data_IF_096469748912
#
_entry.id   IF_096469748912
#
_cell.length_a   1.000
_cell.length_b   1.000
_cell.length_c   1.000
_cell.angle_alpha   90.00
_cell.angle_beta   90.00
_cell.angle_gamma   90.00
#
_symmetry.space_group_name_H-M   'P 1'
#
loop_
_entity.id
_entity.type
_entity.pdbx_description
1 polymer ?
#
# COMPACT_ATOMS: atom_id res chain seq x y z
N UNK A 1 22.23 -42.99 6.79
CA UNK A 1 22.30 -41.62 5.59
C UNK A 1 20.76 -41.65 4.72
N UNK A 2 19.70 -43.17 4.06
CA UNK A 2 18.70 -42.96 3.50
C UNK A 2 17.60 -42.05 4.74
N UNK A 3 17.76 -42.86 6.00
CA UNK A 3 16.01 -42.26 6.67
C UNK A 3 16.64 -40.55 6.93
N UNK A 4 17.56 -39.80 6.97
CA UNK A 4 18.25 -38.46 7.32
C UNK A 4 17.35 -37.74 6.21
N UNK A 5 17.49 -38.33 4.80
CA UNK A 5 16.88 -37.37 3.50
C UNK A 5 15.07 -37.85 3.30
N UNK A 6 14.75 -39.12 3.99
CA UNK A 6 13.53 -38.84 4.71
C UNK A 6 12.46 -38.02 5.07
N UNK A 7 13.22 -38.04 6.71
CA UNK A 7 12.56 -37.56 7.49
C UNK A 7 13.07 -35.72 7.06
N UNK A 8 13.94 -35.42 6.34
CA UNK A 8 14.04 -33.93 5.60
C UNK A 8 13.08 -33.64 4.57
N UNK A 9 12.00 -34.77 3.94
CA UNK A 9 11.85 -34.49 3.06
C UNK A 9 10.10 -34.11 3.67
N UNK A 10 10.47 -34.79 4.51
CA UNK A 10 8.88 -34.89 5.48
C UNK A 10 8.87 -33.68 6.11
N UNK A 11 9.87 -32.39 6.23
CA UNK A 11 9.73 -31.83 6.94
C UNK A 11 9.19 -30.95 6.44
N UNK A 12 9.97 -30.36 4.75
CA UNK A 12 9.50 -29.73 3.58
C UNK A 12 8.31 -29.40 3.24
N UNK A 13 7.55 -30.76 3.13
CA UNK A 13 6.46 -30.94 2.68
C UNK A 13 5.26 -30.69 4.03
N UNK A 14 5.49 -30.49 4.96
CA UNK A 14 4.76 -30.34 5.97
C UNK A 14 4.60 -28.35 6.41
N UNK A 15 5.86 -27.83 5.67
CA UNK A 15 5.78 -26.68 5.95
C UNK A 15 5.26 -25.89 4.51
N UNK A 16 5.55 -26.28 3.42
CA UNK A 16 4.66 -26.03 2.49
C UNK A 16 2.77 -26.44 2.70
N UNK A 17 2.50 -27.37 3.37
CA UNK A 17 1.12 -27.57 3.71
C UNK A 17 0.58 -26.65 4.51
N UNK A 18 1.22 -26.30 5.73
CA UNK A 18 1.30 -24.94 6.26
C UNK A 18 0.83 -23.71 5.92
N UNK A 19 1.71 -23.05 5.14
CA UNK A 19 2.10 -21.74 4.23
C UNK A 19 0.43 -21.84 3.41
N UNK A 20 0.00 -23.22 2.73
CA UNK A 20 -0.18 -23.43 1.78
C UNK A 20 -1.77 -23.16 2.33
N UNK A 21 -1.96 -23.82 3.09
CA UNK A 21 -3.15 -23.39 4.30
C UNK A 21 -3.51 -22.17 4.96
N UNK A 22 -3.06 -21.49 5.62
CA UNK A 22 -2.99 -20.20 5.83
C UNK A 22 -3.14 -19.22 4.81
N UNK A 23 -2.41 -19.56 3.59
CA UNK A 23 -2.63 -18.60 2.78
C UNK A 23 -4.08 -18.85 1.91
N UNK A 24 -4.78 -19.94 1.74
CA UNK A 24 -6.20 -20.18 1.55
C UNK A 24 -7.34 -19.72 2.24
N UNK A 25 -6.77 -19.67 3.82
CA UNK A 25 -7.54 -19.39 4.93
C UNK A 25 -7.64 -17.50 4.59
N UNK A 26 -6.00 -16.85 4.45
CA UNK A 26 -6.04 -15.71 4.53
C UNK A 26 -6.94 -14.89 2.83
N UNK A 27 -6.89 -15.86 2.02
CA UNK A 27 -7.13 -15.15 0.71
C UNK A 27 -8.60 -14.94 0.77
N UNK A 28 -9.32 -15.97 1.75
CA UNK A 28 -11.06 -16.26 1.74
C UNK A 28 -11.48 -14.88 3.03
N UNK A 29 -10.35 -14.93 3.58
CA UNK A 29 -11.14 -13.82 4.61
C UNK A 29 -11.02 -12.26 3.21
N UNK A 30 -9.85 -12.61 3.09
CA UNK A 30 -9.80 -11.46 2.30
C UNK A 30 -10.70 -10.82 1.21
N UNK A 31 -10.74 -11.74 0.24
CA UNK A 31 -12.14 -11.94 -0.47
C UNK A 31 -13.67 -11.53 0.52
N UNK A 32 -14.14 -12.42 1.00
CA UNK A 32 -15.73 -12.04 1.85
C UNK A 32 -15.60 -10.44 2.39
N UNK A 33 -14.21 -10.08 3.14
CA UNK A 33 -14.00 -8.89 4.02
C UNK A 33 -14.38 -7.74 2.84
N UNK A 34 -13.61 -8.09 1.31
CA UNK A 34 -14.10 -6.74 0.20
C UNK A 34 -15.04 -6.68 -0.21
N UNK A 35 -15.55 -7.86 -0.50
CA UNK A 35 -17.30 -8.19 -0.83
C UNK A 35 -18.15 -7.73 0.14
N UNK A 36 -17.85 -7.47 1.44
CA UNK A 36 -19.24 -7.04 2.56
C UNK A 36 -18.62 -5.25 2.60
N UNK A 37 -17.35 -4.87 2.43
CA UNK A 37 -17.09 -3.71 2.13
C UNK A 37 -17.67 -2.81 0.83
N UNK A 38 -17.72 -3.53 -0.14
CA UNK A 38 -18.35 -3.22 -1.95
C UNK A 38 -19.70 -2.28 -1.26
N UNK A 39 -20.60 -3.64 -0.71
CA UNK A 39 -21.98 -3.35 -0.23
C UNK A 39 -22.51 -2.25 0.83
N UNK A 40 -21.24 -1.53 1.07
CA UNK A 40 -21.37 -0.40 2.17
C UNK A 40 -21.52 -1.04 3.36
N UNK A 41 -21.28 -2.83 3.65
CA UNK A 41 -21.68 -3.52 4.84
C UNK A 41 -19.86 -3.68 5.91
N UNK A 42 -19.93 -3.93 7.16
CA UNK A 42 -19.00 -4.08 7.78
C UNK A 42 -19.51 -5.16 8.60
N UNK A 43 -18.37 -6.65 8.87
CA UNK A 43 -18.47 -7.48 9.98
C UNK A 43 -17.00 -7.20 10.63
N UNK A 44 -17.43 -6.49 12.01
CA UNK A 44 -16.04 -6.48 12.92
C UNK A 44 -15.39 -7.74 12.91
N UNK A 45 -16.01 -8.79 13.10
CA UNK A 45 -15.25 -10.08 13.55
C UNK A 45 -14.79 -10.56 12.25
N UNK A 46 -15.33 -10.63 11.32
CA UNK A 46 -14.41 -11.03 9.84
C UNK A 46 -13.39 -10.12 9.70
N UNK A 47 -13.42 -8.88 10.09
CA UNK A 47 -12.31 -8.12 10.05
C UNK A 47 -11.26 -8.55 11.02
N UNK A 48 -11.45 -8.68 12.14
CA UNK A 48 -10.36 -9.21 12.88
C UNK A 48 -10.22 -10.56 12.66
N UNK A 49 -11.14 -11.42 12.15
CA UNK A 49 -9.88 -12.50 11.92
C UNK A 49 -9.25 -12.47 10.41
N UNK A 50 -9.87 -11.60 9.78
CA UNK A 50 -8.86 -11.08 8.50
C UNK A 50 -7.31 -10.66 9.17
N UNK A 51 -7.62 -9.80 9.50
CA UNK A 51 -6.12 -8.88 10.39
C UNK A 51 -5.56 -10.01 11.26
N UNK A 52 -6.09 -10.93 11.60
CA UNK A 52 -5.44 -11.98 12.77
C UNK A 52 -4.55 -12.84 11.44
N UNK A 53 -5.13 -13.47 10.43
CA UNK A 53 -4.91 -14.21 9.68
C UNK A 53 -3.70 -13.89 8.98
N UNK A 54 -3.98 -12.63 8.59
CA UNK A 54 -2.25 -11.70 7.54
C UNK A 54 -1.43 -11.76 8.24
N UNK A 55 -1.45 -11.29 9.80
CA UNK A 55 -0.51 -11.04 10.73
C UNK A 55 0.07 -12.65 11.49
N UNK A 56 -0.45 -13.50 11.41
CA UNK A 56 -0.25 -14.94 11.32
C UNK A 56 0.26 -15.52 10.05
N UNK A 57 0.20 -15.24 9.04
CA UNK A 57 1.16 -15.27 7.77
C UNK A 57 1.85 -14.37 7.64
N UNK A 58 2.40 -13.08 7.88
CA UNK A 58 3.49 -12.61 7.73
C UNK A 58 4.96 -12.92 8.98
N UNK A 59 4.06 -13.57 10.43
CA UNK A 59 4.99 -13.68 11.14
C UNK A 59 5.47 -15.42 11.03
N UNK A 60 4.81 -16.16 10.49
CA UNK A 60 4.94 -17.73 10.14
C UNK A 60 5.48 -17.49 8.81
N UNK A 61 5.88 -16.50 7.68
CA UNK A 61 6.56 -16.57 6.60
C UNK A 61 6.90 -15.10 5.93
N UNK A 62 8.17 -14.77 6.97
CA UNK A 62 8.35 -12.88 6.60
C UNK A 62 9.26 -12.92 6.13
N UNK A 63 9.50 -13.92 4.47
CA UNK A 63 10.41 -13.75 3.55
C UNK A 63 9.42 -14.36 2.58
N UNK A 64 8.26 -14.51 2.45
CA UNK A 64 7.46 -14.66 1.67
C UNK A 64 6.67 -13.60 0.85
N UNK A 65 6.67 -13.80 -0.56
CA UNK A 65 6.49 -12.51 -1.45
C UNK A 65 5.27 -12.20 -0.83
N UNK A 66 4.16 -13.03 -0.25
CA UNK A 66 2.86 -13.02 0.08
C UNK A 66 3.01 -11.95 1.04
N UNK A 67 3.49 -11.98 2.15
CA UNK A 67 3.73 -11.12 2.97
C UNK A 67 3.58 -9.67 2.52
N UNK A 68 4.59 -8.73 2.03
CA UNK A 68 4.01 -7.03 2.17
C UNK A 68 3.01 -7.28 1.20
N UNK A 69 2.39 -8.26 0.27
CA UNK A 69 1.43 -7.96 -0.44
C UNK A 69 -0.03 -8.33 0.50
N UNK A 70 0.03 -9.08 1.46
CA UNK A 70 -1.27 -9.08 2.49
C UNK A 70 -0.54 -8.22 3.53
N UNK A 71 0.05 -7.22 4.10
CA UNK A 71 0.28 -6.39 4.77
C UNK A 71 -0.49 -5.20 3.90
N UNK A 72 -0.40 -4.97 2.53
CA UNK A 72 -0.80 -3.72 1.74
C UNK A 72 -2.19 -3.79 1.64
N UNK A 73 -2.87 -5.20 1.22
CA UNK A 73 -4.40 -5.41 1.72
C UNK A 73 -4.57 -4.95 2.87
N UNK A 74 -4.10 -5.27 4.12
CA UNK A 74 -4.60 -4.62 5.37
C UNK A 74 -4.74 -3.47 5.55
N UNK A 75 -3.34 -2.88 4.83
CA UNK A 75 -4.01 -1.40 5.05
C UNK A 75 -4.73 -1.03 3.91
N UNK A 76 -5.40 -0.80 3.00
CA UNK A 76 -6.12 -0.67 2.44
C UNK A 76 -7.94 -0.63 2.60
N UNK A 77 -7.63 -2.32 3.68
CA UNK A 77 -9.15 -2.33 4.48
C UNK A 77 -8.85 -1.23 5.70
N UNK A 78 -7.84 -0.97 6.21
CA UNK A 78 -7.84 0.31 7.44
C UNK A 78 -8.75 1.13 6.79
N UNK A 79 -7.40 1.93 5.62
CA UNK A 79 -8.09 2.98 5.13
C UNK A 79 -9.49 2.67 4.80
N UNK A 80 -10.13 1.73 4.05
CA UNK A 80 -11.49 1.54 3.80
C UNK A 80 -12.17 2.09 5.02
N UNK A 81 -11.85 1.11 6.51
CA UNK A 81 -12.43 1.27 7.65
C UNK A 81 -12.37 2.99 8.33
N UNK A 82 -11.66 3.87 7.62
CA UNK A 82 -11.37 5.37 8.39
C UNK A 82 -10.34 4.99 9.29
N UNK A 83 -9.58 4.04 9.55
CA UNK A 83 -8.56 3.30 10.64
C UNK A 83 -7.48 4.21 9.71
N UNK A 84 -6.82 5.57 9.74
CA UNK A 84 -5.77 6.07 8.72
C UNK A 84 -4.61 5.66 9.47
N UNK A 85 -4.35 6.08 11.09
CA UNK A 85 -3.13 5.83 11.39
C UNK A 85 -2.51 4.28 11.30
N UNK A 86 -3.68 3.29 11.26
CA UNK A 86 -3.00 2.00 11.31
C UNK A 86 -2.82 1.57 10.15
N UNK A 87 -3.80 2.39 9.37
CA UNK A 87 -3.11 2.24 7.63
C UNK A 87 -2.03 2.31 7.71
N UNK A 88 -1.42 3.94 8.06
CA UNK A 88 -0.19 4.62 7.77
C UNK A 88 1.02 3.14 8.70
N UNK A 89 0.58 3.09 9.74
CA UNK A 89 1.33 1.97 10.71
C UNK A 89 1.92 0.97 9.68
N UNK A 90 0.74 -0.01 9.25
CA UNK A 90 0.65 -1.07 8.47
C UNK A 90 1.89 -0.53 7.28
N UNK A 91 1.79 0.70 6.40
CA UNK A 91 2.41 0.92 5.13
C UNK A 91 3.82 1.06 5.41
N UNK A 92 4.12 2.23 6.60
CA UNK A 92 5.77 1.98 7.08
C UNK A 92 6.43 0.79 7.72
N UNK A 93 5.22 -0.06 7.61
CA UNK A 93 6.25 -1.71 7.98
C UNK A 93 6.28 -2.11 6.50
N UNK A 94 5.64 -2.22 5.79
CA UNK A 94 5.80 -2.81 4.58
C UNK A 94 7.19 -1.93 3.77
N UNK A 95 7.28 -0.65 3.52
CA UNK A 95 8.37 0.41 3.46
C UNK A 95 9.65 -0.19 4.21
N UNK A 96 9.47 -0.63 5.54
CA UNK A 96 10.82 -0.63 6.50
C UNK A 96 11.15 -1.93 6.42
N UNK A 97 10.30 -2.86 6.39
CA UNK A 97 10.70 -4.58 6.17
C UNK A 97 10.69 -5.17 5.16
N UNK A 98 10.30 -4.54 4.10
CA UNK A 98 10.30 -4.82 2.44
C UNK A 98 10.75 -4.11 1.08
N UNK A 99 11.67 -3.27 1.91
CA UNK A 99 12.14 -2.45 0.52
C UNK A 99 12.46 -2.46 -0.19
N UNK A 100 12.58 -3.94 -0.77
CA UNK A 100 12.78 -4.57 -2.30
C UNK A 100 11.29 -4.77 -2.60
N UNK A 101 10.23 -5.05 -2.41
CA UNK A 101 8.61 -5.65 -2.30
C UNK A 101 8.06 -4.12 -3.56
N UNK A 102 7.55 -5.31 -4.21
CA UNK A 102 6.63 -4.36 -4.98
C UNK A 102 5.27 -3.57 -4.53
N UNK A 103 5.36 -3.53 -3.34
CA UNK A 103 4.71 -2.93 -2.42
C UNK A 103 5.11 -1.78 -1.69
N UNK A 104 6.54 -1.34 -1.71
CA UNK A 104 6.95 -0.53 -1.31
C UNK A 104 6.69 0.65 -1.50
N UNK A 105 6.91 0.91 -3.28
CA UNK A 105 6.97 2.46 -3.69
C UNK A 105 5.05 2.80 -3.46
N UNK A 106 4.67 1.93 -3.53
CA UNK A 106 3.20 1.77 -3.30
C UNK A 106 2.62 2.40 -1.95
N UNK A 107 3.55 1.87 -0.88
CA UNK A 107 3.48 2.38 0.73
C UNK A 107 3.61 3.45 0.49
N UNK A 108 4.82 3.87 0.54
CA UNK A 108 5.40 5.26 0.54
C UNK A 108 4.11 6.66 -0.26
N UNK A 109 4.25 6.70 -1.21
CA UNK A 109 2.91 7.45 -1.81
C UNK A 109 1.71 7.13 -1.17
N UNK A 110 0.79 6.00 -0.91
CA UNK A 110 -0.37 6.11 -0.45
C UNK A 110 0.01 6.94 1.43
N UNK A 111 0.73 6.77 1.86
CA UNK A 111 1.21 7.46 3.15
C UNK A 111 1.19 9.17 2.72
N UNK A 112 1.93 9.36 1.41
CA UNK A 112 1.61 10.93 1.26
C UNK A 112 0.45 11.17 1.27
N UNK A 113 -0.37 10.68 0.44
CA UNK A 113 -1.69 10.64 0.00
C UNK A 113 -2.73 10.61 1.34
N UNK A 114 -2.54 10.01 2.19
CA UNK A 114 -3.79 9.97 3.55
C UNK A 114 -3.29 11.16 4.45
N UNK A 115 -1.48 11.36 4.48
CA UNK A 115 -1.06 12.24 5.07
C UNK A 115 -1.91 14.18 4.63
N UNK A 116 -2.03 13.90 3.17
CA UNK A 116 -2.11 15.02 2.41
C UNK A 116 -4.00 15.13 2.44
N UNK A 117 -4.37 14.13 2.11
CA UNK A 117 -6.20 14.35 1.82
C UNK A 117 -6.92 14.13 3.08
N UNK A 118 -6.70 13.29 3.85
CA UNK A 118 -7.00 12.95 5.13
C UNK A 118 -6.63 13.37 6.26
N UNK A 119 -5.71 13.26 6.45
CA UNK A 119 -5.13 14.03 7.55
C UNK A 119 -4.64 15.52 7.84
N UNK A 120 -4.34 16.12 7.01
CA UNK A 120 -4.41 17.47 6.34
C UNK A 120 -3.04 17.90 7.04
N UNK A 121 -2.08 17.12 7.02
CA UNK A 121 -0.41 17.12 7.63
C UNK A 121 0.29 16.83 6.64
N UNK A 122 0.63 18.42 6.01
CA UNK A 122 0.92 18.31 4.91
C UNK A 122 2.46 18.48 5.11
N UNK A 123 3.17 18.48 5.72
CA UNK A 123 4.51 18.34 6.05
C UNK A 123 4.76 17.47 6.11
N UNK A 124 4.14 16.04 6.87
CA UNK A 124 4.66 14.60 6.58
C UNK A 124 4.32 14.19 4.92
N UNK A 125 3.15 14.67 4.92
CA UNK A 125 2.70 14.37 2.91
C UNK A 125 3.76 14.86 1.92
N UNK A 126 4.74 16.37 2.44
CA UNK A 126 5.45 16.17 1.61
C UNK A 126 6.65 15.40 1.65
N UNK A 127 7.26 15.37 2.97
CA UNK A 127 8.10 14.17 3.08
C UNK A 127 7.97 12.84 2.58
N UNK A 128 7.09 12.24 2.47
CA UNK A 128 6.63 11.11 2.40
C UNK A 128 6.83 10.73 0.31
N UNK A 129 6.35 12.15 -0.29
CA UNK A 129 6.12 12.00 -1.64
C UNK A 129 7.60 12.58 -2.32
N UNK A 130 8.78 13.32 -1.58
CA UNK A 130 9.76 13.49 -1.61
C UNK A 130 10.65 12.23 -1.74
N UNK A 131 10.63 11.25 -0.15
CA UNK A 131 10.58 10.20 -0.05
C UNK A 131 10.48 9.27 -1.93
N UNK A 132 9.40 9.39 -2.18
CA UNK A 132 9.32 8.15 -3.05
C UNK A 132 9.43 8.78 -4.50
N UNK A 133 9.82 10.12 -4.69
CA UNK A 133 10.58 10.67 -5.44
C UNK A 133 12.16 10.22 -5.50
N UNK A 134 12.84 10.37 -4.45
CA UNK A 134 14.15 9.95 -4.06
C UNK A 134 14.43 8.71 -4.29
N UNK A 135 13.83 7.63 -3.96
CA UNK A 135 13.93 5.99 -3.55
C UNK A 135 13.27 5.40 -4.83
N UNK A 136 12.42 5.73 -5.89
CA UNK A 136 11.09 5.48 -6.45
C UNK A 136 11.29 5.64 -7.61
N UNK A 137 11.25 6.72 -8.03
CA UNK A 137 11.33 7.79 -9.03
C UNK A 137 11.26 6.64 -10.35
N UNK A 138 12.26 5.76 -10.19
CA UNK A 138 12.27 5.15 -11.83
C UNK A 138 11.42 3.77 -11.59
N UNK A 139 10.58 3.45 -10.52
CA UNK A 139 10.21 2.33 -10.61
C UNK A 139 8.09 2.38 -11.44
N UNK A 140 8.14 3.62 -11.05
CA UNK A 140 6.90 4.01 -12.05
C UNK A 140 6.69 5.11 -12.27
N UNK A 141 6.84 5.52 -13.86
CA UNK A 141 6.76 6.84 -14.37
C UNK A 141 5.42 7.43 -14.20
N UNK A 142 4.39 6.77 -14.08
CA UNK A 142 3.21 7.56 -13.71
C UNK A 142 3.13 8.05 -12.38
N UNK A 143 2.63 7.23 -11.40
CA UNK A 143 3.09 7.17 -10.16
C UNK A 143 4.46 8.68 -9.67
N UNK A 144 5.72 8.63 -10.49
CA UNK A 144 6.47 9.37 -10.11
C UNK A 144 5.60 10.64 -10.41
N UNK A 145 4.75 11.00 -11.57
CA UNK A 145 4.61 12.10 -12.34
C UNK A 145 3.01 12.36 -11.37
N UNK A 146 2.45 11.58 -10.65
CA UNK A 146 1.41 11.76 -9.81
C UNK A 146 2.21 12.39 -8.28
N UNK A 147 3.27 11.70 -7.68
CA UNK A 147 3.80 12.38 -6.63
C UNK A 147 4.24 13.79 -6.91
N UNK A 148 4.94 13.93 -8.31
CA UNK A 148 5.40 15.68 -8.76
C UNK A 148 4.04 16.31 -8.56
N UNK A 149 2.66 16.23 -8.89
CA UNK A 149 2.21 16.57 -9.17
C UNK A 149 1.26 17.32 -7.64
N UNK A 150 1.56 16.52 -7.03
CA UNK A 150 1.06 16.05 -5.16
C UNK A 150 1.97 17.13 -4.79
N UNK A 151 2.58 17.32 -4.89
CA UNK A 151 3.77 17.88 -4.08
C UNK A 151 3.80 19.61 -4.86
N UNK A 152 3.43 19.62 -5.84
CA UNK A 152 2.92 20.74 -6.82
C UNK A 152 2.13 21.19 -6.16
N UNK A 153 1.05 20.80 -5.74
CA UNK A 153 -0.02 21.08 -5.29
C UNK A 153 -0.26 21.24 -3.48
N UNK A 154 0.22 20.24 -3.04
CA UNK A 154 0.19 20.44 -1.70
C UNK A 154 0.05 21.42 -1.09
N UNK A 155 -1.39 21.59 -0.41
CA UNK A 155 -2.00 22.74 0.53
C UNK A 155 -2.59 23.62 -0.27
N UNK A 156 -3.12 23.59 -1.52
CA UNK A 156 -3.51 24.46 -2.12
C UNK A 156 -5.06 23.97 -2.57
N UNK A 157 -6.07 25.18 -2.57
CA UNK A 157 -7.45 24.71 -2.74
C UNK A 157 -7.25 24.57 -3.80
N UNK A 158 -8.68 23.97 -4.64
CA UNK A 158 -9.10 23.96 -6.05
C UNK A 158 -9.15 24.37 -7.02
N UNK A 159 -9.59 26.01 -5.97
CA UNK A 159 -9.68 27.22 -7.20
C UNK A 159 -8.27 27.83 -7.14
N UNK A 160 -7.03 27.67 -6.38
CA UNK A 160 -5.74 28.32 -6.49
C UNK A 160 -5.39 27.03 -7.67
N UNK A 161 -5.37 25.93 -7.47
CA UNK A 161 -4.98 24.50 -8.60
C UNK A 161 -5.85 25.37 -9.88
N UNK A 162 -6.86 25.86 -10.47
CA UNK A 162 -7.45 25.90 -11.08
C UNK A 162 -6.78 27.32 -12.11
N UNK A 163 -7.13 27.95 -11.09
CA UNK A 163 -6.31 29.48 -11.41
C UNK A 163 -4.78 29.65 -12.10
N UNK A 164 -3.73 28.14 -11.42
CA UNK A 164 -2.90 28.16 -12.04
C UNK A 164 -2.86 27.74 -13.71
N UNK A 165 -3.86 26.26 -14.06
CA UNK A 165 -3.89 25.78 -15.15
C UNK A 165 -4.35 26.67 -15.96
N UNK A 166 -5.30 27.65 -15.95
CA UNK A 166 -5.62 28.90 -16.70
C UNK A 166 -4.46 29.81 -16.65
N UNK A 167 -4.06 30.08 -16.40
CA UNK A 167 -2.40 31.15 -16.24
C UNK A 167 -2.03 30.76 -17.41
N UNK A 168 -1.55 29.06 -17.12
CA UNK A 168 -0.37 28.18 -17.88
C UNK A 168 -0.70 27.93 -19.45
N UNK A 169 -2.20 28.07 -19.34
CA UNK A 169 -2.86 27.74 -20.96
C UNK A 169 -3.21 29.04 -21.60
N UNK A 170 -3.22 30.45 -21.43
CA UNK A 170 -3.03 31.73 -21.92
C UNK A 170 -1.73 31.91 -22.14
N UNK A 171 -0.87 31.68 -21.46
CA UNK A 171 0.54 32.18 -21.33
C UNK A 171 1.10 31.23 -22.82
N UNK A 172 0.64 29.86 -22.94
CA UNK A 172 1.30 29.07 -24.11
C UNK A 172 0.39 29.62 -25.34
N UNK A 173 -1.02 29.50 -25.47
CA UNK A 173 -1.55 30.14 -26.47
C UNK A 173 -0.93 31.76 -26.97
N UNK A 174 -0.18 32.81 -26.05
CA UNK A 174 0.55 33.86 -26.52
C UNK A 174 1.90 33.48 -27.39
N UNK A 175 2.29 32.30 -26.87
CA UNK A 175 3.86 32.30 -27.09
C UNK A 175 3.49 30.93 -28.77
N UNK A 176 2.66 30.93 -29.47
CA UNK A 176 2.45 30.27 -30.93
C UNK A 176 3.18 31.25 -31.85
N UNK A 177 4.15 30.74 -32.82
CA UNK A 177 4.41 31.76 -33.57
C UNK A 177 4.03 31.46 -34.85
N UNK A 178 3.66 32.86 -35.38
CA UNK A 178 2.69 32.95 -36.39
C UNK A 178 3.38 32.74 -37.91
#
# INVERSE_FOLDING_TARGET
MKYFALILMVVLTACTSSRDKLKVQTDGFLKKSNQLLLQGRTDQKLIDSTFGSIESFVTNFPNDTLSPAYLFEKALLQEKMQQFEPAIATLDRIYTSYPKSPQANKSVFLQGYLYANVLNDYEKAKAKYQLYLDEYADVDSKMTGDAQMELKNLGKSPDEILKEILEKSKADTTQAPA
#
